data_IF_402143922141
#
_entry.id   IF_402143922141
#
_cell.length_a   1.000
_cell.length_b   1.000
_cell.length_c   1.000
_cell.angle_alpha   90.00
_cell.angle_beta   90.00
_cell.angle_gamma   90.00
#
_symmetry.space_group_name_H-M   'P 1'
#
loop_
_entity.id
_entity.type
_entity.pdbx_description
1 polymer ?
#
# COMPACT_ATOMS: atom_id res chain seq x y z
N UNK A 1 46.48 1.95 -35.53
CA UNK A 1 44.75 2.00 -35.50
C UNK A 1 44.44 2.86 -33.83
N UNK A 2 44.35 4.25 -34.66
CA UNK A 2 44.01 5.38 -33.83
C UNK A 2 42.64 5.38 -32.86
N UNK A 3 42.54 5.33 -31.30
CA UNK A 3 41.31 5.13 -30.64
C UNK A 3 40.96 6.28 -30.71
N UNK A 4 39.46 6.08 -31.21
CA UNK A 4 38.57 7.88 -31.47
C UNK A 4 38.85 8.20 -30.31
N UNK A 5 38.68 9.78 -30.26
CA UNK A 5 38.89 10.41 -29.09
C UNK A 5 36.89 11.06 -28.35
N UNK A 6 37.27 11.16 -27.53
CA UNK A 6 35.74 11.21 -26.54
C UNK A 6 35.33 12.63 -26.84
N UNK A 7 35.49 12.71 -28.08
CA UNK A 7 34.28 13.55 -28.69
C UNK A 7 32.53 12.97 -28.51
N UNK A 8 31.60 13.64 -27.48
CA UNK A 8 30.49 13.26 -27.10
C UNK A 8 29.60 13.32 -28.07
N UNK A 9 28.90 11.97 -28.11
CA UNK A 9 27.91 11.52 -29.04
C UNK A 9 26.78 12.74 -28.32
N UNK A 10 26.26 13.49 -29.76
CA UNK A 10 25.28 14.32 -29.13
C UNK A 10 23.68 13.37 -28.70
N UNK A 11 23.06 13.80 -28.14
CA UNK A 11 22.10 12.71 -27.81
C UNK A 11 20.79 12.95 -29.07
N UNK A 12 19.95 11.78 -29.42
CA UNK A 12 19.08 11.96 -30.06
C UNK A 12 17.65 12.04 -29.87
N UNK A 13 16.82 12.82 -30.56
CA UNK A 13 15.22 12.87 -30.20
C UNK A 13 15.13 11.28 -29.38
N UNK A 14 15.20 10.65 -30.15
CA UNK A 14 14.70 9.30 -30.14
C UNK A 14 15.74 9.05 -28.85
N UNK A 15 16.70 8.81 -28.76
CA UNK A 15 17.84 8.49 -27.26
C UNK A 15 16.56 9.59 -25.92
N UNK A 16 16.53 10.70 -26.13
CA UNK A 16 15.94 11.47 -25.23
C UNK A 16 14.24 10.79 -24.81
N UNK A 17 13.67 10.60 -25.70
CA UNK A 17 12.12 9.88 -25.49
C UNK A 17 12.37 8.62 -24.80
N UNK A 18 13.19 7.76 -25.27
CA UNK A 18 13.70 6.59 -24.62
C UNK A 18 13.88 7.22 -23.12
N UNK A 19 15.13 7.95 -22.80
CA UNK A 19 15.17 8.23 -21.71
C UNK A 19 14.55 8.52 -20.73
N UNK A 20 13.50 9.67 -21.46
CA UNK A 20 11.73 10.13 -20.61
C UNK A 20 11.16 9.06 -20.47
N UNK A 21 10.86 7.78 -20.93
CA UNK A 21 10.22 6.66 -20.89
C UNK A 21 11.04 6.13 -19.87
N UNK A 22 11.92 5.64 -20.03
CA UNK A 22 12.50 4.70 -19.01
C UNK A 22 13.19 5.19 -17.81
N UNK A 23 13.51 6.50 -17.57
CA UNK A 23 14.03 7.03 -16.76
C UNK A 23 13.68 7.10 -15.42
N UNK A 24 12.25 6.84 -15.24
CA UNK A 24 11.39 7.10 -13.61
C UNK A 24 11.32 5.48 -13.35
N UNK A 25 11.03 4.41 -14.86
CA UNK A 25 10.65 3.14 -13.50
C UNK A 25 11.61 2.33 -13.92
N UNK A 26 12.43 2.34 -14.92
CA UNK A 26 13.15 0.96 -15.29
C UNK A 26 14.51 1.07 -14.74
N UNK A 27 15.08 0.06 -14.52
CA UNK A 27 16.68 -0.63 -13.56
C UNK A 27 17.50 0.29 -15.01
N UNK A 28 18.69 0.47 -14.02
CA UNK A 28 19.91 1.00 -14.48
C UNK A 28 20.22 0.71 -16.00
N UNK A 29 20.68 -1.06 -15.60
CA UNK A 29 20.65 -2.12 -16.45
C UNK A 29 20.18 -1.99 -17.83
N UNK A 30 18.45 -2.16 -18.02
CA UNK A 30 17.53 -1.56 -19.20
C UNK A 30 17.64 -0.62 -19.83
N UNK A 31 17.93 0.66 -19.31
CA UNK A 31 18.37 2.29 -19.82
C UNK A 31 19.84 2.04 -20.28
N UNK A 32 20.80 1.56 -20.03
CA UNK A 32 21.95 1.53 -20.14
C UNK A 32 22.10 0.37 -21.74
N UNK A 33 21.64 -0.55 -21.89
CA UNK A 33 21.42 -1.41 -22.95
C UNK A 33 20.70 -0.85 -23.81
N UNK A 34 19.44 -0.02 -23.45
CA UNK A 34 18.40 0.28 -24.52
C UNK A 34 19.10 1.44 -25.28
N UNK A 35 19.97 2.34 -24.36
CA UNK A 35 20.57 4.01 -25.22
C UNK A 35 22.02 3.45 -25.20
N UNK A 36 22.37 2.30 -25.55
CA UNK A 36 23.86 2.17 -25.85
C UNK A 36 24.82 3.20 -25.11
N UNK A 37 24.64 3.70 -24.01
CA UNK A 37 25.10 4.88 -23.20
C UNK A 37 25.77 4.52 -21.64
N UNK A 38 26.79 4.83 -20.99
CA UNK A 38 27.12 4.68 -19.89
C UNK A 38 26.04 5.60 -18.94
N UNK A 39 25.89 4.51 -18.02
CA UNK A 39 24.85 5.38 -16.91
C UNK A 39 24.81 6.95 -15.94
N UNK A 40 26.14 7.32 -16.50
CA UNK A 40 26.75 8.59 -16.19
C UNK A 40 26.22 9.79 -17.00
N UNK A 41 26.57 9.18 -18.41
CA UNK A 41 25.83 10.22 -19.28
C UNK A 41 24.22 10.21 -19.65
N UNK A 42 23.51 8.76 -19.25
CA UNK A 42 22.08 8.63 -18.60
C UNK A 42 21.50 10.08 -17.81
N UNK A 43 22.36 10.09 -16.81
CA UNK A 43 21.74 10.92 -15.42
C UNK A 43 21.89 12.24 -15.52
N UNK A 44 22.84 12.46 -16.43
CA UNK A 44 23.38 13.96 -16.66
C UNK A 44 22.52 14.73 -17.67
N UNK A 45 22.52 13.84 -18.46
CA UNK A 45 20.73 14.26 -19.33
C UNK A 45 19.70 14.32 -18.96
N UNK A 46 19.52 13.26 -17.78
CA UNK A 46 17.92 13.06 -17.13
C UNK A 46 17.93 14.44 -16.47
N UNK A 47 18.74 14.48 -15.53
CA UNK A 47 18.72 16.02 -14.61
C UNK A 47 18.75 17.16 -15.35
N UNK A 48 19.62 17.28 -16.85
CA UNK A 48 18.98 18.84 -17.40
C UNK A 48 17.45 18.88 -18.07
N UNK A 49 17.12 17.43 -18.46
CA UNK A 49 15.77 17.12 -18.62
C UNK A 49 14.72 17.43 -17.54
N UNK A 50 15.33 17.91 -16.28
CA UNK A 50 14.09 17.67 -15.38
C UNK A 50 13.47 16.52 -14.97
N UNK A 51 14.12 15.28 -15.27
CA UNK A 51 13.62 13.67 -15.03
C UNK A 51 13.61 13.20 -13.70
N UNK A 52 12.92 13.29 -12.83
CA UNK A 52 12.76 12.35 -11.68
C UNK A 52 13.15 10.61 -11.85
N UNK A 53 13.99 10.03 -11.30
CA UNK A 53 14.13 8.41 -10.96
C UNK A 53 13.28 7.85 -10.21
N UNK A 54 12.11 7.22 -10.39
CA UNK A 54 11.08 7.08 -9.26
C UNK A 54 9.92 7.58 -9.01
N UNK A 55 9.35 8.29 -10.04
CA UNK A 55 8.98 9.25 -10.47
C UNK A 55 7.15 8.87 -9.69
N UNK A 56 7.01 7.51 -9.70
CA UNK A 56 5.42 7.34 -9.11
C UNK A 56 5.92 7.04 -7.51
N UNK A 57 6.92 6.58 -7.35
CA UNK A 57 7.39 5.90 -6.47
C UNK A 57 8.03 6.94 -4.93
N UNK A 58 6.93 7.50 -3.59
CA UNK A 58 7.27 8.16 -2.99
C UNK A 58 7.95 7.52 -1.77
N UNK A 59 8.30 8.08 -0.90
CA UNK A 59 8.44 8.26 0.72
C UNK A 59 7.35 7.61 1.37
N UNK A 60 7.25 7.36 2.06
CA UNK A 60 6.21 6.96 3.20
C UNK A 60 5.81 8.51 4.11
N UNK A 61 7.03 9.30 4.26
CA UNK A 61 7.10 10.65 4.92
C UNK A 61 6.56 11.84 3.88
N UNK A 62 6.66 11.65 2.79
CA UNK A 62 6.26 12.48 1.98
C UNK A 62 4.66 12.20 1.92
N UNK A 63 4.35 10.63 1.78
CA UNK A 63 2.89 10.47 0.99
C UNK A 63 1.90 10.85 2.91
N UNK A 64 2.70 10.46 4.21
CA UNK A 64 2.33 11.03 5.31
C UNK A 64 1.81 12.70 5.32
N UNK A 65 2.50 13.23 4.97
CA UNK A 65 2.05 15.07 4.10
C UNK A 65 1.68 15.47 3.76
N UNK A 66 1.22 14.39 2.43
CA UNK A 66 0.26 15.15 0.97
C UNK A 66 -1.17 14.34 1.76
N UNK A 67 -1.23 13.18 2.29
CA UNK A 67 -2.21 12.89 2.60
C UNK A 67 -2.78 12.98 3.70
N UNK A 68 -2.28 13.93 4.08
CA UNK A 68 -2.38 14.24 5.75
C UNK A 68 -3.18 13.39 6.78
N UNK A 69 -2.14 11.80 6.72
CA UNK A 69 -1.55 10.84 7.87
C UNK A 69 -0.67 10.52 8.50
N UNK A 70 -1.35 10.27 9.67
CA UNK A 70 0.23 9.89 10.70
C UNK A 70 0.91 9.12 9.85
N UNK A 71 2.23 8.98 10.01
CA UNK A 71 3.43 8.29 9.16
C UNK A 71 2.69 6.33 9.76
N UNK A 72 2.77 6.09 11.23
CA UNK A 72 2.65 4.69 11.76
C UNK A 72 1.24 4.22 11.39
N UNK A 73 -0.24 5.13 11.37
CA UNK A 73 -1.04 4.90 10.63
C UNK A 73 -1.33 4.57 9.41
N UNK A 74 -0.48 5.39 8.44
CA UNK A 74 -0.26 4.60 7.05
C UNK A 74 0.25 3.53 6.90
N UNK A 75 1.44 3.43 7.63
CA UNK A 75 1.90 2.34 7.12
C UNK A 75 1.20 1.54 7.88
N UNK A 76 0.10 1.10 8.55
CA UNK A 76 -0.50 0.07 9.45
C UNK A 76 -1.46 -0.19 8.48
N UNK A 77 -2.17 0.58 7.36
CA UNK A 77 -2.89 0.10 6.53
C UNK A 77 -2.13 0.04 5.28
N UNK A 78 -1.22 -0.25 4.88
CA UNK A 78 -0.66 -0.87 3.84
C UNK A 78 -0.28 -1.91 4.14
N UNK A 79 0.05 -1.92 5.60
CA UNK A 79 0.45 -3.54 6.13
C UNK A 79 -0.85 -4.44 5.52
N UNK A 80 -2.25 -3.93 6.37
CA UNK A 80 -3.24 -4.74 6.32
C UNK A 80 -3.52 -5.00 4.47
N UNK A 81 -3.62 -3.86 4.04
CA UNK A 81 -4.09 -4.11 2.65
C UNK A 81 -3.40 -4.38 1.83
N UNK A 82 -1.74 -5.02 2.17
CA UNK A 82 -0.92 -5.97 1.42
C UNK A 82 -0.99 -7.17 1.53
N UNK A 83 -2.06 -7.63 2.80
CA UNK A 83 -2.24 -9.03 3.28
C UNK A 83 -3.65 -9.21 2.28
N UNK A 84 -4.32 -8.03 2.74
CA UNK A 84 -5.77 -8.50 1.76
C UNK A 84 -5.70 -8.33 0.02
N UNK A 85 -4.46 -7.71 -0.22
CA UNK A 85 -4.22 -7.89 -1.88
C UNK A 85 -3.04 -9.12 -2.01
N UNK A 86 -2.96 -9.75 -1.34
CA UNK A 86 -2.04 -11.32 -1.24
C UNK A 86 -3.10 -12.36 -1.21
N UNK A 87 -4.35 -12.10 -0.34
CA UNK A 87 -5.30 -13.20 -0.21
C UNK A 87 -6.44 -12.83 -2.02
N UNK A 88 -6.40 -12.14 -2.70
CA UNK A 88 -6.31 -11.63 -3.78
C UNK A 88 -6.26 -13.41 -5.43
N UNK A 89 -7.14 -13.36 -5.55
CA UNK A 89 -7.02 -14.12 -6.90
C UNK A 89 -5.84 -13.71 -7.53
N UNK A 90 -5.18 -14.05 -8.88
CA UNK A 90 -3.44 -14.05 -9.36
C UNK A 90 -4.32 -12.51 -10.13
N UNK A 91 -5.28 -13.20 -11.17
CA UNK A 91 -6.08 -12.19 -12.65
C UNK A 91 -6.22 -10.62 -11.68
N UNK A 92 -6.79 -10.59 -10.52
CA UNK A 92 -7.65 -9.50 -9.85
C UNK A 92 -6.27 -8.77 -9.59
N UNK A 93 -5.03 -9.43 -8.80
CA UNK A 93 -4.11 -8.95 -8.44
C UNK A 93 -3.14 -7.87 -9.76
N UNK A 94 -3.18 -8.85 -10.96
CA UNK A 94 -2.65 -7.71 -11.87
C UNK A 94 -3.06 -6.79 -12.47
N UNK A 95 -4.60 -6.15 -12.10
CA UNK A 95 -5.12 -4.90 -12.11
C UNK A 95 -4.87 -3.97 -11.49
N UNK A 96 -4.29 -4.25 -9.85
CA UNK A 96 -4.23 -3.09 -9.10
C UNK A 96 -2.70 -3.14 -8.87
N UNK A 97 -2.07 -1.42 -8.92
CA UNK A 97 -0.95 -1.50 -8.47
C UNK A 97 -0.60 -2.23 -7.08
N UNK A 98 0.98 -3.05 -7.06
CA UNK A 98 0.83 -4.03 -5.73
C UNK A 98 1.12 -2.55 -4.69
N UNK A 99 0.77 -2.40 -3.53
CA UNK A 99 1.17 -1.97 -2.17
C UNK A 99 2.59 -2.34 -1.28
N UNK A 100 3.64 -3.16 -2.42
CA UNK A 100 4.91 -3.47 -1.65
C UNK A 100 5.85 -2.31 -1.76
N UNK A 101 6.13 -2.08 -0.45
CA UNK A 101 7.72 -1.17 -0.50
C UNK A 101 8.66 -1.99 -1.38
N UNK A 102 9.27 -0.68 -2.15
CA UNK A 102 10.34 -0.71 -3.21
C UNK A 102 11.73 -0.16 -1.84
N UNK A 103 13.04 -1.01 -2.01
CA UNK A 103 13.87 -0.26 -1.64
C UNK A 103 14.93 1.10 -1.67
N UNK A 104 14.84 2.29 -2.06
CA UNK A 104 15.58 3.12 -2.43
C UNK A 104 17.15 2.99 -1.84
N UNK A 105 18.18 2.51 -2.24
CA UNK A 105 19.43 2.04 -1.57
C UNK A 105 19.30 0.94 -0.61
N UNK A 106 20.44 -0.11 -1.01
CA UNK A 106 20.81 -1.56 0.18
C UNK A 106 22.52 -0.71 0.07
N UNK A 107 22.28 0.37 0.58
CA UNK A 107 23.22 0.73 1.51
C UNK A 107 23.71 0.42 3.53
N UNK A 108 23.96 -0.37 3.70
CA UNK A 108 24.10 -1.52 4.62
C UNK A 108 23.53 -0.76 5.98
N UNK A 109 22.91 -0.07 6.30
CA UNK A 109 22.46 1.06 7.38
C UNK A 109 21.21 1.03 7.53
N UNK A 110 20.33 1.27 6.51
CA UNK A 110 18.97 2.41 6.17
C UNK A 110 18.46 1.65 4.69
N UNK A 111 17.60 1.07 4.55
CA UNK A 111 16.82 1.07 3.31
C UNK A 111 15.92 2.25 3.44
N UNK A 112 15.45 2.98 2.57
CA UNK A 112 14.71 3.97 2.20
C UNK A 112 13.52 3.34 1.92
N UNK A 113 12.24 3.19 2.54
CA UNK A 113 11.03 2.26 1.59
C UNK A 113 10.24 3.19 0.97
N UNK A 114 10.13 3.13 -0.48
CA UNK A 114 9.07 3.87 -1.06
C UNK A 114 8.08 3.04 -1.67
N UNK A 115 6.74 3.77 -2.07
CA UNK A 115 5.84 2.83 -2.03
C UNK A 115 5.08 3.91 -3.47
N UNK A 116 4.39 3.29 -4.02
CA UNK A 116 3.52 3.73 -5.59
C UNK A 116 2.51 4.60 -4.65
N UNK A 117 2.31 5.73 -5.01
CA UNK A 117 1.81 6.55 -4.56
C UNK A 117 -0.11 6.27 -5.34
N UNK A 118 -0.38 5.57 -5.96
CA UNK A 118 -1.83 5.00 -6.08
C UNK A 118 -2.40 3.82 -5.24
N UNK A 119 -0.64 3.19 -5.23
CA UNK A 119 -1.56 1.84 -4.46
C UNK A 119 -1.97 2.33 -2.88
N UNK A 120 -0.52 3.42 -2.11
CA UNK A 120 -1.02 3.89 -1.05
C UNK A 120 -2.84 4.79 -1.02
N UNK A 121 -3.24 5.01 -2.09
CA UNK A 121 -4.57 5.94 -1.95
C UNK A 121 -5.20 4.65 -1.87
N UNK A 122 -4.84 3.49 -2.89
CA UNK A 122 -6.18 2.62 -3.24
C UNK A 122 -5.98 1.98 -1.82
N UNK A 123 -5.21 1.85 -0.57
CA UNK A 123 -5.09 1.28 0.73
C UNK A 123 -5.99 1.75 2.04
N UNK A 124 -6.05 2.90 1.46
CA UNK A 124 -6.30 4.44 2.03
C UNK A 124 -8.30 3.81 1.85
N UNK A 125 -8.47 4.17 0.37
CA UNK A 125 -10.34 4.12 0.46
C UNK A 125 -10.79 2.35 0.11
N UNK A 126 -9.74 1.59 0.15
CA UNK A 126 -10.26 0.46 0.91
C UNK A 126 -10.45 0.65 2.73
N UNK A 127 -8.83 0.80 3.34
CA UNK A 127 -9.05 0.89 4.57
C UNK A 127 -10.38 1.45 5.15
N UNK A 128 -11.01 2.74 4.63
CA UNK A 128 -12.23 3.26 5.03
C UNK A 128 -13.69 2.60 4.64
N UNK A 129 -13.56 1.76 3.38
CA UNK A 129 -15.01 0.97 3.29
C UNK A 129 -14.92 -0.46 4.55
N UNK A 130 -13.64 -0.85 5.09
CA UNK A 130 -13.52 -1.48 6.80
C UNK A 130 -13.80 -0.79 7.65
N UNK A 131 -14.10 -1.72 8.65
CA UNK A 131 -14.12 -1.44 10.08
C UNK A 131 -13.45 -2.46 10.92
N UNK A 132 -12.70 -1.59 11.98
CA UNK A 132 -12.10 -2.18 13.24
C UNK A 132 -12.90 -2.53 14.08
N UNK A 133 -12.77 -3.25 15.23
CA UNK A 133 -13.68 -3.81 16.17
C UNK A 133 -14.03 -2.26 16.90
N UNK A 134 -13.66 -1.43 17.37
CA UNK A 134 -13.52 -0.47 17.68
C UNK A 134 -14.81 0.71 17.23
N UNK A 135 -14.09 0.54 15.43
CA UNK A 135 -15.76 1.33 14.73
C UNK A 135 -17.00 1.20 14.66
N UNK A 136 -16.64 -1.04 14.28
CA UNK A 136 -18.21 -1.41 14.61
C UNK A 136 -19.16 -1.53 15.82
N UNK A 137 -17.92 -1.40 16.68
CA UNK A 137 -18.43 -1.08 18.16
C UNK A 137 -19.48 0.26 18.21
N UNK A 138 -18.93 1.19 17.87
CA UNK A 138 -19.44 2.41 18.41
C UNK A 138 -20.48 2.53 17.06
N UNK A 139 -20.32 2.02 15.93
CA UNK A 139 -21.70 1.80 15.02
C UNK A 139 -22.47 1.68 15.58
N UNK A 140 -22.74 0.18 15.66
CA UNK A 140 -23.74 -0.86 16.13
C UNK A 140 -24.48 -0.64 17.79
N UNK A 141 -23.69 0.76 18.34
CA UNK A 141 -23.84 0.61 19.56
C UNK A 141 -23.73 0.22 20.95
N UNK A 142 -22.48 -0.65 20.46
CA UNK A 142 -22.15 -1.93 21.38
C UNK A 142 -21.18 -1.75 22.54
N UNK A 143 -20.94 -2.07 23.89
CA UNK A 143 -19.77 -1.80 24.68
C UNK A 143 -18.39 -2.41 23.91
N UNK A 144 -17.43 -2.06 24.12
CA UNK A 144 -16.04 -2.83 23.99
C UNK A 144 -16.17 -4.17 24.74
N UNK A 145 -16.41 -4.51 25.92
CA UNK A 145 -16.81 -5.31 26.74
C UNK A 145 -17.63 -6.54 26.02
N UNK A 146 -18.91 -6.14 25.81
CA UNK A 146 -19.82 -6.69 24.82
C UNK A 146 -19.55 -7.12 23.35
N UNK A 147 -18.80 -6.61 23.14
CA UNK A 147 -18.36 -6.22 21.61
C UNK A 147 -16.82 -8.14 21.54
N UNK A 148 -16.12 -7.62 22.89
CA UNK A 148 -15.23 -8.54 23.25
C UNK A 148 -16.01 -10.18 23.53
N UNK A 149 -16.70 -10.01 24.03
CA UNK A 149 -18.01 -11.22 24.42
C UNK A 149 -18.22 -11.77 23.03
N UNK A 150 -18.79 -11.18 22.24
CA UNK A 150 -18.92 -11.13 20.63
C UNK A 150 -18.41 -12.10 20.07
N UNK A 151 -16.93 -11.65 19.83
CA UNK A 151 -15.63 -11.90 19.22
C UNK A 151 -15.88 -13.36 19.80
N UNK A 152 -15.46 -13.42 21.25
CA UNK A 152 -14.91 -14.67 21.67
C UNK A 152 -15.71 -15.93 21.22
N UNK A 153 -17.25 -15.79 21.08
CA UNK A 153 -18.08 -16.50 21.42
C UNK A 153 -18.09 -17.01 19.71
N UNK A 154 -18.09 -16.18 18.99
CA UNK A 154 -18.22 -15.87 17.50
C UNK A 154 -16.72 -16.83 16.79
N UNK A 155 -15.68 -17.25 18.03
CA UNK A 155 -14.25 -17.56 18.05
C UNK A 155 -13.44 -17.26 16.84
N UNK A 156 -13.57 -15.49 16.53
CA UNK A 156 -13.12 -15.01 15.64
C UNK A 156 -11.56 -14.35 16.13
N UNK A 157 -10.63 -14.67 15.42
CA UNK A 157 -9.26 -14.55 15.77
C UNK A 157 -8.49 -13.84 15.45
N UNK A 158 -9.23 -12.61 15.17
CA UNK A 158 -8.80 -11.52 14.15
C UNK A 158 -8.82 -10.32 15.31
N UNK A 159 -7.25 -9.78 15.48
CA UNK A 159 -6.92 -8.71 16.05
C UNK A 159 -7.90 -7.84 16.29
N UNK A 160 -7.36 -6.67 17.53
CA UNK A 160 -8.34 -5.43 17.43
C UNK A 160 -8.59 -4.43 16.68
N UNK A 161 -6.90 -4.37 16.17
CA UNK A 161 -6.71 -2.75 15.10
C UNK A 161 -7.03 -3.48 13.83
N UNK A 162 -7.22 -5.18 13.43
CA UNK A 162 -7.14 -5.75 12.29
C UNK A 162 -8.76 -5.03 11.67
N UNK A 163 -8.83 -4.64 10.22
CA UNK A 163 -10.06 -4.13 9.61
C UNK A 163 -10.78 -5.34 9.05
N UNK A 164 -12.59 -4.99 9.03
CA UNK A 164 -12.95 -6.21 8.33
C UNK A 164 -14.19 -5.60 8.45
N UNK A 165 -14.82 -6.48 7.02
CA UNK A 165 -16.03 -5.88 6.50
C UNK A 165 -17.08 -5.58 7.97
N UNK A 166 -18.05 -4.06 7.23
CA UNK A 166 -19.32 -4.39 8.11
C UNK A 166 -20.28 -5.13 8.38
N UNK A 167 -20.29 -5.78 7.02
CA UNK A 167 -21.57 -7.09 7.35
C UNK A 167 -20.96 -8.03 8.06
N UNK A 168 -19.58 -8.31 8.38
CA UNK A 168 -18.95 -9.28 9.34
C UNK A 168 -19.02 -9.23 10.53
N UNK A 169 -19.30 -7.91 11.18
CA UNK A 169 -19.47 -7.45 12.34
C UNK A 169 -20.96 -7.32 12.57
N UNK A 170 -21.78 -6.77 11.83
CA UNK A 170 -23.12 -7.21 12.20
C UNK A 170 -23.41 -8.60 12.15
N UNK A 171 -22.54 -9.35 11.59
CA UNK A 171 -22.98 -10.43 11.71
C UNK A 171 -22.84 -11.45 13.45
N UNK A 172 -21.91 -10.94 13.88
CA UNK A 172 -21.00 -10.97 15.06
C UNK A 172 -21.88 -10.62 15.71
N UNK A 173 -22.48 -9.82 16.03
CA UNK A 173 -23.13 -9.13 17.40
C UNK A 173 -24.81 -9.62 16.52
N UNK A 174 -25.09 -9.36 16.09
CA UNK A 174 -26.28 -10.28 15.71
C UNK A 174 -26.61 -11.73 16.46
N UNK A 175 -25.53 -12.63 16.13
CA UNK A 175 -25.67 -13.93 16.80
C UNK A 175 -25.12 -13.78 18.12
N UNK A 176 -24.10 -13.03 18.60
CA UNK A 176 -24.09 -12.50 19.79
C UNK A 176 -25.65 -11.93 20.78
N UNK A 177 -26.80 -11.13 20.53
CA UNK A 177 -27.85 -10.76 21.00
C UNK A 177 -28.97 -11.84 20.64
N UNK A 178 -28.50 -12.64 19.50
CA UNK A 178 -29.52 -13.94 19.23
C UNK A 178 -29.52 -15.06 20.76
N UNK A 179 -28.14 -15.38 20.85
CA UNK A 179 -27.50 -15.76 22.08
C UNK A 179 -27.96 -15.65 23.52
N UNK A 180 -27.83 -13.88 23.80
CA UNK A 180 -28.44 -13.31 25.22
C UNK A 180 -30.03 -13.37 24.85
N UNK A 181 -30.54 -13.36 24.46
CA UNK A 181 -32.37 -13.21 23.94
C UNK A 181 -32.36 -15.17 24.57
N UNK A 182 -32.10 -15.99 23.91
CA UNK A 182 -31.87 -17.63 24.15
C UNK A 182 -31.78 -17.89 26.08
N UNK A 183 -30.75 -17.03 26.46
CA UNK A 183 -30.42 -17.14 28.17
C UNK A 183 -31.22 -16.61 28.95
N UNK A 184 -32.34 -15.55 28.27
CA UNK A 184 -33.14 -14.79 29.31
C UNK A 184 -34.52 -15.59 28.98
N UNK A 185 -34.97 -16.75 29.51
CA UNK A 185 -36.16 -16.83 29.69
C UNK A 185 -37.16 -15.81 29.74
N UNK A 186 -38.49 -15.67 29.05
CA UNK A 186 -39.56 -15.01 29.99
C UNK A 186 -39.96 -15.52 31.05
N UNK A 187 -39.68 -14.77 32.19
CA UNK A 187 -40.52 -14.90 33.43
C UNK A 187 -41.62 -15.35 33.32
N UNK A 188 -43.22 -16.54 33.81
CA UNK A 188 -43.80 -16.48 33.70
C UNK A 188 -44.63 -15.66 34.17
N UNK A 189 -45.43 -14.67 33.60
CA UNK A 189 -46.28 -13.70 33.82
C UNK A 189 -46.97 -13.87 34.57
N UNK A 190 -47.48 -13.90 36.06
CA UNK A 190 -48.14 -14.39 37.50
C UNK A 190 -49.48 -13.29 37.09
#
# INVERSE_FOLDING_TARGET
>A
MSAPTRAGRDWTPEEIRILEDLYPDKAVRTITLKLKRTWSACRCKAAKRGLVRWGGFKTLVALSEKLGYNKRALERRIKYYSKYWQSLPFHIRCEYPAPTAHARCRSGYYSHKVYDEQAVVDAIEWWHKMETRSDAARRLGVSQPAMSRACKRANVKISSLAPAEPAFWDSVVANYRASQKRLKPEAPKT
#
